data_IF_846009900690
#
_entry.id   IF_846009900690
#
_cell.length_a   1.000
_cell.length_b   1.000
_cell.length_c   1.000
_cell.angle_alpha   90.00
_cell.angle_beta   90.00
_cell.angle_gamma   90.00
#
_symmetry.space_group_name_H-M   'P 1'
#
loop_
_entity.id
_entity.type
_entity.pdbx_description
1 polymer ?
#
# COMPACT_ATOMS: atom_id res chain seq x y z
N UNK A 1 4.30 23.65 -12.46
CA UNK A 1 4.07 22.14 -12.14
C UNK A 1 5.53 21.36 -12.51
N UNK A 2 6.28 21.16 -11.28
CA UNK A 2 7.23 20.68 -11.23
C UNK A 2 7.54 19.42 -12.25
N UNK A 3 8.49 19.37 -13.22
CA UNK A 3 8.50 18.18 -14.10
C UNK A 3 9.26 16.92 -13.84
N UNK A 4 9.59 16.82 -12.33
CA UNK A 4 10.18 16.09 -11.30
C UNK A 4 9.36 14.79 -11.41
N UNK A 5 9.89 13.53 -11.60
CA UNK A 5 8.86 12.54 -11.26
C UNK A 5 8.96 12.49 -9.67
N UNK A 6 7.72 11.75 -8.85
CA UNK A 6 7.09 11.03 -7.77
C UNK A 6 8.15 10.52 -7.47
N UNK A 7 8.09 9.15 -8.57
CA UNK A 7 9.08 8.09 -7.74
C UNK A 7 10.33 8.09 -9.39
N UNK A 8 11.24 7.79 -8.96
CA UNK A 8 12.34 7.42 -10.30
C UNK A 8 13.10 6.07 -9.78
N UNK A 9 12.90 5.24 -10.67
CA UNK A 9 13.66 3.55 -10.48
C UNK A 9 15.45 3.86 -11.65
N UNK A 10 16.12 3.53 -11.13
CA UNK A 10 17.31 3.69 -12.34
C UNK A 10 18.32 2.72 -11.94
N UNK A 11 18.55 1.95 -13.35
CA UNK A 11 19.14 0.57 -13.05
C UNK A 11 18.98 -0.35 -12.09
N UNK A 12 17.82 -0.78 -11.90
CA UNK A 12 17.50 -1.31 -10.33
C UNK A 12 17.71 -2.28 -10.77
N UNK A 13 18.46 -3.27 -10.41
CA UNK A 13 18.73 -4.80 -10.35
C UNK A 13 18.77 -5.94 -9.02
N UNK A 14 18.71 -7.29 -8.92
CA UNK A 14 18.62 -8.05 -7.65
C UNK A 14 18.82 -9.36 -8.52
N UNK A 15 20.33 -9.82 -7.66
CA UNK A 15 20.52 -11.14 -7.73
C UNK A 15 19.92 -11.60 -6.52
N UNK A 16 19.71 -12.93 -6.09
CA UNK A 16 19.72 -14.03 -5.45
C UNK A 16 20.06 -15.01 -5.50
N UNK A 17 21.70 -15.16 -4.90
CA UNK A 17 22.67 -16.14 -5.35
C UNK A 17 23.11 -16.07 -6.56
N UNK A 18 22.94 -17.61 -7.64
CA UNK A 18 22.42 -17.80 -9.09
C UNK A 18 21.62 -16.91 -9.66
N UNK A 19 20.55 -16.66 -8.84
CA UNK A 19 19.15 -16.02 -9.68
C UNK A 19 19.50 -14.64 -9.91
N UNK A 20 19.04 -14.58 -11.34
CA UNK A 20 18.85 -12.88 -11.30
C UNK A 20 17.36 -12.47 -11.46
N UNK A 21 16.91 -12.01 -10.48
CA UNK A 21 15.43 -11.85 -9.92
C UNK A 21 15.02 -10.33 -10.90
N UNK A 22 15.54 -9.44 -11.14
CA UNK A 22 15.51 -7.88 -11.25
C UNK A 22 16.58 -7.98 -12.41
N UNK A 23 16.62 -7.12 -13.45
CA UNK A 23 17.85 -6.83 -14.35
C UNK A 23 17.59 -5.40 -14.92
N UNK A 24 18.49 -4.76 -14.65
CA UNK A 24 18.83 -2.77 -15.35
C UNK A 24 16.94 -2.21 -15.69
N UNK A 25 16.25 -2.49 -14.59
CA UNK A 25 15.01 -1.76 -14.56
C UNK A 25 15.24 -0.38 -13.92
N UNK A 26 13.96 0.50 -14.73
CA UNK A 26 14.39 1.80 -14.96
C UNK A 26 13.30 2.28 -15.71
N UNK A 27 12.28 3.24 -14.72
CA UNK A 27 11.27 4.13 -15.18
C UNK A 27 11.24 5.17 -13.87
N UNK A 28 10.28 6.21 -15.01
CA UNK A 28 9.89 7.38 -13.82
C UNK A 28 8.22 7.21 -13.80
N UNK A 29 7.93 7.57 -12.59
CA UNK A 29 6.05 7.49 -12.22
C UNK A 29 5.79 9.01 -11.61
N UNK A 30 5.30 9.69 -12.45
CA UNK A 30 4.95 10.90 -11.97
C UNK A 30 3.01 11.40 -11.19
N UNK A 31 3.61 12.46 -10.42
CA UNK A 31 1.99 12.33 -9.65
C UNK A 31 0.55 12.46 -10.42
N UNK A 32 0.17 11.88 -9.34
CA UNK A 32 -1.60 11.52 -10.44
C UNK A 32 -1.26 10.52 -11.92
N UNK A 33 -0.38 9.70 -11.69
CA UNK A 33 -0.08 8.84 -13.09
C UNK A 33 -0.45 7.27 -12.32
N UNK A 34 -0.91 6.32 -13.24
CA UNK A 34 -1.13 5.14 -13.21
C UNK A 34 -0.29 3.93 -13.35
N UNK A 35 0.51 3.42 -12.98
CA UNK A 35 1.45 2.31 -13.86
C UNK A 35 0.99 1.29 -13.45
N UNK A 36 0.46 0.14 -14.23
CA UNK A 36 0.30 -1.42 -14.50
C UNK A 36 1.52 -2.01 -14.59
N UNK A 37 2.27 -2.61 -13.32
CA UNK A 37 3.17 -3.57 -13.61
C UNK A 37 2.53 -4.94 -13.75
N UNK A 38 2.74 -5.55 -14.99
CA UNK A 38 2.03 -6.74 -15.45
C UNK A 38 3.18 -8.14 -15.63
N UNK A 39 3.36 -9.08 -15.89
CA UNK A 39 3.99 -10.20 -16.17
C UNK A 39 3.47 -11.86 -15.87
N UNK A 40 3.75 -12.60 -15.94
CA UNK A 40 3.98 -14.20 -15.23
C UNK A 40 4.45 -14.69 -14.07
N UNK A 41 3.96 -14.72 -13.57
CA UNK A 41 4.58 -15.65 -12.04
C UNK A 41 6.02 -15.85 -11.85
N UNK A 42 7.21 -15.52 -11.13
CA UNK A 42 8.28 -15.89 -11.53
C UNK A 42 9.26 -14.54 -12.38
N UNK A 43 8.49 -13.34 -13.04
CA UNK A 43 8.58 -12.55 -13.15
C UNK A 43 9.23 -11.42 -12.84
N UNK A 44 9.36 -11.48 -11.43
CA UNK A 44 10.25 -9.81 -10.76
C UNK A 44 8.92 -8.92 -10.17
N UNK A 45 7.96 -9.40 -10.40
CA UNK A 45 7.20 -7.95 -10.08
C UNK A 45 6.96 -7.87 -8.32
N UNK A 46 6.95 -8.85 -7.84
CA UNK A 46 6.62 -8.66 -5.86
C UNK A 46 8.47 -8.33 -6.05
N UNK A 47 9.62 -8.81 -6.52
CA UNK A 47 11.32 -8.22 -5.91
C UNK A 47 10.96 -6.56 -6.27
N UNK A 48 10.30 -6.20 -7.52
CA UNK A 48 10.24 -4.97 -8.00
C UNK A 48 9.59 -4.06 -6.77
N UNK A 49 8.67 -4.33 -5.95
CA UNK A 49 8.13 -3.87 -5.22
C UNK A 49 8.90 -4.10 -4.11
N UNK A 50 9.45 -5.01 -3.31
CA UNK A 50 10.18 -5.26 -2.37
C UNK A 50 11.49 -4.60 -2.67
N UNK A 51 12.36 -4.20 -3.39
CA UNK A 51 13.59 -3.32 -3.49
C UNK A 51 12.88 -1.93 -3.75
N UNK A 52 11.75 -1.45 -4.41
CA UNK A 52 11.16 0.12 -4.01
C UNK A 52 11.06 0.56 -2.39
N UNK A 53 10.41 -0.37 -1.98
CA UNK A 53 9.74 -0.21 -0.60
C UNK A 53 11.03 -1.08 0.75
N UNK A 54 11.81 -1.16 0.26
CA UNK A 54 13.27 -2.15 0.87
C UNK A 54 13.37 -3.10 1.96
N UNK A 55 12.02 -3.47 1.44
CA UNK A 55 12.03 -4.93 2.42
C UNK A 55 12.97 -6.05 1.42
N UNK A 56 13.78 -5.82 0.46
CA UNK A 56 15.05 -6.55 0.23
C UNK A 56 16.24 -5.34 -0.34
N UNK A 57 16.70 -5.29 -0.51
CA UNK A 57 18.40 -4.38 -0.50
C UNK A 57 18.76 -4.97 -2.24
N UNK A 58 18.69 -3.57 -2.94
CA UNK A 58 18.87 -3.58 -4.23
C UNK A 58 20.46 -4.41 -4.47
N UNK A 59 20.80 -5.14 -5.51
CA UNK A 59 22.24 -5.29 -6.00
C UNK A 59 22.78 -4.39 -7.08
N UNK A 60 22.23 -3.27 -7.87
CA UNK A 60 22.90 -2.38 -8.13
C UNK A 60 21.43 -1.08 -8.27
N UNK A 61 21.65 -0.13 -9.17
CA UNK A 61 20.70 1.11 -9.37
C UNK A 61 20.34 1.72 -7.75
N UNK A 62 19.25 2.50 -8.42
CA UNK A 62 18.47 3.30 -6.82
C UNK A 62 17.35 3.33 -7.41
N UNK A 63 16.77 4.00 -6.42
CA UNK A 63 15.32 4.82 -6.28
C UNK A 63 15.37 5.93 -5.20
N UNK A 64 14.61 6.97 -5.90
CA UNK A 64 14.57 8.59 -5.30
C UNK A 64 12.67 8.51 -5.61
N UNK A 65 12.84 9.02 -4.22
CA UNK A 65 11.24 9.56 -4.26
C UNK A 65 11.04 10.57 -3.53
N UNK A 66 10.52 11.67 -4.26
CA UNK A 66 10.02 12.93 -4.23
C UNK A 66 11.73 13.94 -4.21
N UNK A 67 12.46 13.51 -5.45
CA UNK A 67 13.99 13.99 -5.49
C UNK A 67 14.54 13.08 -4.64
N UNK A 68 14.32 12.50 -3.65
CA UNK A 68 15.35 12.18 -2.55
C UNK A 68 15.58 10.90 -2.87
N UNK A 69 17.06 10.11 -2.55
CA UNK A 69 17.44 8.67 -2.67
C UNK A 69 16.22 8.15 -1.28
N UNK A 70 15.71 6.66 -1.99
CA UNK A 70 15.21 6.23 -0.52
C UNK A 70 15.98 4.90 -0.51
N UNK A 71 16.68 4.11 -1.59
CA UNK A 71 17.84 2.70 -1.86
C UNK A 71 18.03 2.07 -0.44
N UNK A 72 18.21 3.52 0.77
CA UNK A 72 19.23 3.38 1.36
C UNK A 72 18.43 3.03 2.99
N UNK A 73 17.09 3.77 2.83
CA UNK A 73 16.51 3.71 3.96
C UNK A 73 16.19 2.36 4.31
N UNK A 74 15.51 2.27 5.76
CA UNK A 74 14.71 0.95 6.45
C UNK A 74 13.42 1.41 6.09
N UNK A 75 12.59 0.37 5.68
CA UNK A 75 10.99 0.39 5.47
C UNK A 75 10.38 1.33 6.23
N UNK A 76 10.56 1.40 7.51
CA UNK A 76 9.63 2.82 7.94
C UNK A 76 9.74 4.21 7.54
N UNK A 77 11.21 4.26 7.70
CA UNK A 77 11.56 5.43 7.10
C UNK A 77 10.55 6.24 5.68
N UNK A 78 10.25 5.03 4.48
CA UNK A 78 10.08 5.23 3.40
C UNK A 78 8.38 5.62 3.87
N UNK A 79 7.89 4.48 4.52
CA UNK A 79 6.12 4.81 4.94
C UNK A 79 5.84 5.95 5.75
N UNK A 80 6.77 6.64 6.29
CA UNK A 80 6.54 7.70 6.76
C UNK A 80 6.81 9.13 5.70
N UNK A 81 7.51 8.84 4.50
CA UNK A 81 7.80 9.35 3.74
C UNK A 81 6.81 9.79 2.97
N UNK A 82 5.57 8.93 2.41
CA UNK A 82 4.32 9.02 2.18
C UNK A 82 3.94 7.69 1.16
N UNK A 83 5.07 6.30 1.22
CA UNK A 83 4.81 5.21 0.28
C UNK A 83 3.87 4.11 0.96
N UNK A 84 2.40 4.14 0.77
CA UNK A 84 2.21 3.03 1.49
C UNK A 84 2.14 1.43 0.35
N UNK A 85 1.56 0.64 0.91
CA UNK A 85 1.82 -0.63 0.38
C UNK A 85 0.91 -1.90 0.79
N UNK A 86 0.07 -2.86 -0.32
CA UNK A 86 -0.86 -3.85 0.33
C UNK A 86 0.40 -4.57 0.18
N UNK A 87 -0.52 -6.01 0.94
CA UNK A 87 0.89 -7.02 0.87
C UNK A 87 -0.52 -8.00 0.10
N UNK A 88 0.18 -9.17 -0.31
CA UNK A 88 -0.01 -10.09 -1.09
C UNK A 88 -1.29 -10.63 -0.12
N UNK A 89 -0.41 -11.25 0.95
CA UNK A 89 -1.22 -12.16 1.90
C UNK A 89 -1.65 -10.94 3.20
N UNK A 90 -2.79 -10.82 2.95
CA UNK A 90 -3.30 -10.21 4.22
C UNK A 90 -3.53 -10.45 5.73
N UNK A 91 -2.52 -9.83 6.00
CA UNK A 91 -2.63 -10.14 8.00
C UNK A 91 -2.75 -8.90 9.22
N UNK A 92 -3.90 -9.01 9.26
CA UNK A 92 -4.76 -8.17 10.03
C UNK A 92 -4.77 -9.08 11.51
N UNK A 93 -4.71 -7.87 12.31
CA UNK A 93 -5.04 -8.84 14.02
C UNK A 93 -6.66 -9.41 13.68
N UNK A 94 -5.97 -10.77 13.73
CA UNK A 94 -7.32 -11.55 13.55
C UNK A 94 -8.23 -11.66 14.87
N UNK A 95 -7.79 -11.29 15.82
CA UNK A 95 -8.79 -11.33 17.08
C UNK A 95 -9.35 -10.14 17.70
N UNK A 96 -9.16 -9.11 16.63
CA UNK A 96 -9.51 -7.58 16.71
C UNK A 96 -10.77 -7.77 15.61
N UNK A 97 -11.50 -6.64 16.17
CA UNK A 97 -12.74 -6.36 14.94
C UNK A 97 -11.94 -5.49 13.98
N UNK A 98 -12.59 -5.45 12.72
CA UNK A 98 -12.06 -4.97 11.87
C UNK A 98 -11.82 -3.11 11.79
N UNK A 99 -12.63 -2.53 12.64
CA UNK A 99 -12.31 -1.24 12.56
C UNK A 99 -10.84 -0.88 13.71
N UNK A 100 -10.99 -1.91 14.70
CA UNK A 100 -9.85 -1.95 15.86
C UNK A 100 -7.96 -2.04 15.01
N UNK A 101 -8.56 -3.00 13.50
CA UNK A 101 -7.05 -3.19 13.05
C UNK A 101 -6.74 -1.77 12.34
N UNK A 102 -7.55 -0.44 12.29
CA UNK A 102 -7.25 0.70 11.80
C UNK A 102 -6.14 1.69 13.16
N UNK A 103 -5.77 1.00 14.16
CA UNK A 103 -5.53 1.73 15.00
C UNK A 103 -3.84 2.18 14.48
N UNK A 104 -3.19 0.51 14.17
CA UNK A 104 -1.86 1.28 13.31
C UNK A 104 -1.75 2.39 12.16
N UNK A 105 -2.46 2.76 10.94
CA UNK A 105 -2.36 3.43 10.44
C UNK A 105 -2.70 4.69 11.19
N UNK A 106 -3.71 4.81 11.94
CA UNK A 106 -4.03 6.17 12.43
C UNK A 106 -3.52 6.90 13.25
N UNK A 107 -2.63 6.04 14.68
CA UNK A 107 -1.89 6.15 15.19
C UNK A 107 -0.31 6.30 14.82
N UNK A 108 0.00 6.33 13.44
CA UNK A 108 1.40 6.69 12.82
C UNK A 108 1.83 8.31 13.07
N UNK A 109 3.28 7.89 13.27
CA UNK A 109 3.71 9.25 13.25
C UNK A 109 3.27 10.26 11.85
N UNK A 110 3.53 9.37 10.79
CA UNK A 110 3.12 10.25 9.60
C UNK A 110 1.39 10.65 9.71
N UNK A 111 0.93 9.94 10.45
CA UNK A 111 -0.02 10.80 10.67
C UNK A 111 -1.22 12.22 11.56
N UNK A 112 0.22 11.32 12.69
CA UNK A 112 0.45 12.26 13.64
C UNK A 112 1.32 13.79 13.19
N UNK A 113 1.69 13.60 11.99
CA UNK A 113 2.16 15.26 11.50
C UNK A 113 1.54 16.08 10.46
N UNK A 114 0.56 15.16 9.52
CA UNK A 114 -0.41 15.70 8.98
C UNK A 114 -1.51 15.91 9.75
N UNK A 115 -2.03 15.78 11.04
CA UNK A 115 -3.07 15.92 11.51
C UNK A 115 -2.60 17.49 12.90
N UNK A 116 -1.53 17.68 12.15
CA UNK A 116 -0.99 18.69 13.73
C UNK A 116 -1.03 18.46 15.15
N UNK A 117 -1.24 17.19 15.28
CA UNK A 117 -1.56 16.81 16.62
C UNK A 117 -2.46 16.70 17.52
N UNK A 118 -4.10 16.75 16.67
CA UNK A 118 -5.46 17.08 16.98
C UNK A 118 -5.79 16.04 16.42
N UNK A 119 -6.10 14.88 16.97
CA UNK A 119 -6.74 13.73 16.88
C UNK A 119 -8.11 13.84 17.73
N UNK A 120 -9.48 13.73 16.54
CA UNK A 120 -10.60 13.38 16.99
C UNK A 120 -10.67 11.89 17.18
N UNK A 121 -12.14 11.51 17.37
CA UNK A 121 -12.72 10.05 17.95
C UNK A 121 -12.00 9.14 16.34
N UNK A 122 -10.91 8.75 16.94
CA UNK A 122 -10.02 7.79 15.69
C UNK A 122 -11.11 6.33 15.88
N UNK A 123 -11.94 5.84 16.59
CA UNK A 123 -12.67 4.98 16.28
C UNK A 123 -13.78 5.30 15.07
N UNK A 124 -14.24 6.36 15.19
CA UNK A 124 -15.39 7.43 14.25
C UNK A 124 -14.58 7.50 12.76
N UNK A 125 -13.33 7.86 12.93
CA UNK A 125 -12.57 7.99 11.62
C UNK A 125 -12.14 6.41 10.95
N UNK A 126 -11.78 5.24 11.93
CA UNK A 126 -12.09 4.32 11.66
C UNK A 126 -13.04 3.58 10.97
N UNK A 127 -14.24 4.02 11.24
CA UNK A 127 -15.42 3.13 10.49
C UNK A 127 -15.55 4.71 9.43
N UNK A 128 -15.81 5.81 8.98
CA UNK A 128 -15.97 6.20 7.95
C UNK A 128 -14.67 5.56 7.20
N UNK A 129 -13.29 5.35 7.31
CA UNK A 129 -12.59 4.80 6.04
C UNK A 129 -13.29 3.69 5.77
N UNK A 130 -13.85 2.72 6.79
CA UNK A 130 -13.89 1.38 6.29
C UNK A 130 -15.38 1.33 5.56
N UNK A 131 -16.13 2.27 5.62
CA UNK A 131 -17.25 2.64 4.97
C UNK A 131 -16.95 3.15 3.59
N UNK A 132 -15.50 3.61 3.62
CA UNK A 132 -15.51 4.14 2.01
C UNK A 132 -14.84 3.18 1.11
N UNK A 133 -14.47 2.48 1.83
CA UNK A 133 -13.96 0.57 1.29
C UNK A 133 -15.01 -0.08 0.89
N UNK A 134 -16.10 0.38 1.13
CA UNK A 134 -17.76 -0.70 0.96
C UNK A 134 -18.01 -1.32 2.64
N UNK A 135 -17.25 -1.47 4.10
CA UNK A 135 -18.00 -1.72 4.98
C UNK A 135 -19.22 -1.12 5.31
N UNK A 136 -20.22 -1.97 5.12
CA UNK A 136 -21.67 -0.87 5.32
C UNK A 136 -22.24 -0.85 7.00
N UNK A 137 -22.37 0.38 7.09
CA UNK A 137 -22.32 0.44 8.59
C UNK A 137 -23.85 -0.66 9.52
N UNK A 138 -24.98 -0.78 8.67
CA UNK A 138 -26.19 -0.89 9.02
C UNK A 138 -26.00 -2.98 9.36
N UNK A 139 -24.77 -3.24 8.33
CA UNK A 139 -24.79 -4.67 8.68
C UNK A 139 -23.57 -5.13 9.89
N UNK A 140 -22.90 -4.28 10.50
CA UNK A 140 -21.97 -4.14 11.55
C UNK A 140 -20.92 -4.68 11.26
N UNK A 141 -20.54 -5.14 9.96
CA UNK A 141 -19.35 -5.56 9.66
C UNK A 141 -17.88 -5.20 10.06
N UNK A 142 -17.98 -4.40 10.15
CA UNK A 142 -16.98 -3.19 11.22
C UNK A 142 -16.70 -3.95 12.14
N UNK A 143 -17.84 -4.02 13.60
CA UNK A 143 -17.42 -4.67 14.33
C UNK A 143 -17.54 -6.24 14.60
N UNK A 144 -17.50 -6.89 13.45
CA UNK A 144 -16.92 -8.57 13.30
C UNK A 144 -15.54 -8.65 13.41
N UNK A 145 -14.86 -9.55 13.95
CA UNK A 145 -13.14 -9.61 14.28
C UNK A 145 -12.46 -10.23 13.19
N UNK A 146 -11.64 -9.97 12.63
CA UNK A 146 -10.72 -9.95 11.36
C UNK A 146 -10.79 -11.53 10.65
N UNK A 147 -10.48 -11.98 11.49
CA UNK A 147 -10.58 -13.27 11.38
C UNK A 147 -11.46 -14.07 11.31
N UNK A 148 -13.09 -13.69 11.33
CA UNK A 148 -14.50 -14.11 10.71
C UNK A 148 -14.88 -13.37 8.84
N UNK A 149 -13.94 -12.45 9.10
CA UNK A 149 -14.39 -11.78 7.28
C UNK A 149 -13.99 -12.70 6.52
N UNK A 150 -14.97 -12.58 5.34
CA UNK A 150 -14.82 -13.22 4.39
C UNK A 150 -13.29 -12.15 3.07
N UNK A 151 -12.53 -13.12 2.26
CA UNK A 151 -11.31 -12.39 1.79
C UNK A 151 -11.83 -11.12 1.33
N UNK A 152 -12.67 -11.03 0.71
CA UNK A 152 -12.85 -9.42 -0.14
C UNK A 152 -12.81 -8.45 0.97
N UNK A 153 -13.83 -8.54 1.74
CA UNK A 153 -13.79 -7.57 3.25
C UNK A 153 -12.17 -7.63 3.85
N UNK A 154 -11.61 -8.60 3.70
CA UNK A 154 -9.99 -8.66 4.79
C UNK A 154 -9.03 -7.35 3.06
N UNK A 155 -9.30 -7.66 2.08
CA UNK A 155 -8.95 -7.21 1.04
C UNK A 155 -8.64 -5.25 1.10
N UNK A 156 -10.16 -5.62 0.89
CA UNK A 156 -10.50 -4.11 1.68
C UNK A 156 -10.39 -3.25 2.83
N UNK A 157 -10.04 -3.89 3.85
CA UNK A 157 -9.34 -3.85 5.14
C UNK A 157 -8.13 -3.67 4.81
N UNK A 158 -7.07 -3.79 4.30
CA UNK A 158 -5.63 -3.84 3.63
C UNK A 158 -5.80 -2.32 2.64
N UNK A 159 -6.56 -2.21 1.99
CA UNK A 159 -7.00 -0.77 1.29
C UNK A 159 -7.26 0.19 2.03
N UNK A 160 -8.30 0.56 2.95
CA UNK A 160 -8.43 1.51 3.83
C UNK A 160 -7.34 1.79 5.09
N UNK A 161 -6.27 0.75 5.12
CA UNK A 161 -5.38 1.02 5.98
C UNK A 161 -4.23 1.52 5.59
N UNK A 162 -3.79 1.53 4.68
CA UNK A 162 -3.36 1.84 2.98
C UNK A 162 -4.00 3.76 3.31
N UNK A 163 -4.97 3.88 3.11
CA UNK A 163 -6.03 5.21 2.91
C UNK A 163 -5.44 6.15 3.86
N UNK A 164 -5.50 5.44 5.31
CA UNK A 164 -5.55 5.76 5.93
C UNK A 164 -4.24 6.36 6.56
N UNK A 165 -3.36 6.10 5.97
CA UNK A 165 -2.02 6.76 5.92
C UNK A 165 -1.77 8.05 5.11
N UNK A 166 -2.29 8.62 4.18
CA UNK A 166 -2.85 9.42 3.41
C UNK A 166 -1.20 9.32 2.72
N UNK A 167 -1.45 8.61 2.05
CA UNK A 167 -0.06 8.22 0.95
C UNK A 167 0.21 9.30 0.04
N UNK A 168 1.00 9.69 -0.62
CA UNK A 168 1.64 10.09 -1.82
C UNK A 168 1.75 9.36 -3.02
N UNK A 169 1.92 7.98 -2.59
CA UNK A 169 2.15 6.93 -3.30
C UNK A 169 1.50 5.21 -2.98
N UNK A 170 0.57 5.08 -3.30
CA UNK A 170 0.39 3.84 -3.30
C UNK A 170 0.79 2.48 -3.96
N UNK A 171 1.52 1.84 -3.39
CA UNK A 171 1.97 0.36 -4.58
C UNK A 171 1.02 -0.87 -3.87
N UNK A 172 0.06 -1.12 -4.91
CA UNK A 172 -1.37 -2.12 -4.43
C UNK A 172 -0.47 -3.75 -5.45
N UNK A 173 -0.02 -4.54 -4.50
CA UNK A 173 0.29 -5.95 -4.40
C UNK A 173 -0.73 -6.81 -4.56
N UNK A 174 -1.29 -7.41 -5.80
CA UNK A 174 -2.03 -8.44 -5.80
C UNK A 174 -3.38 -7.71 -5.10
N UNK A 175 -4.00 -6.88 -5.30
CA UNK A 175 -5.06 -6.37 -4.47
C UNK A 175 -5.78 -7.14 -4.80
N UNK A 176 -6.14 -7.66 -6.47
CA UNK A 176 -7.41 -8.18 -6.63
C UNK A 176 -7.36 -9.91 -6.64
N UNK A 177 -6.18 -10.12 -5.97
CA UNK A 177 -6.23 -11.95 -6.25
C UNK A 177 -6.89 -12.61 -5.37
N UNK A 178 -7.43 -13.47 -6.06
CA UNK A 178 -8.47 -14.47 -5.19
C UNK A 178 -9.75 -13.98 -5.05
N UNK A 179 -10.56 -12.80 -5.60
CA UNK A 179 -11.54 -11.81 -5.57
C UNK A 179 -12.31 -12.09 -7.02
N UNK A 180 -13.44 -12.44 -6.91
CA UNK A 180 -14.93 -12.34 -7.92
C UNK A 180 -14.47 -11.07 -8.99
N UNK A 181 -14.96 -10.97 -9.75
CA UNK A 181 -15.01 -10.22 -11.24
C UNK A 181 -16.10 -8.87 -10.43
N UNK A 182 -17.22 -9.32 -9.55
CA UNK A 182 -18.40 -8.12 -8.81
C UNK A 182 -17.51 -7.49 -7.55
N UNK A 183 -16.53 -8.16 -6.56
CA UNK A 183 -15.67 -7.54 -6.24
C UNK A 183 -14.51 -6.45 -6.44
N UNK A 184 -14.31 -7.41 -7.90
CA UNK A 184 -12.98 -6.17 -8.32
C UNK A 184 -13.83 -5.08 -8.79
N UNK A 185 -14.52 -5.03 -9.53
CA UNK A 185 -15.78 -4.12 -10.00
C UNK A 185 -15.94 -3.17 -8.71
N UNK A 186 -16.14 -3.48 -7.68
CA UNK A 186 -16.64 -2.81 -6.38
C UNK A 186 -15.06 -2.26 -5.90
N UNK A 187 -14.14 -2.15 -5.99
CA UNK A 187 -13.14 -1.90 -5.47
C UNK A 187 -12.55 -0.88 -6.28
N UNK A 188 -12.68 -0.80 -8.00
CA UNK A 188 -11.71 -0.22 -8.70
C UNK A 188 -12.15 1.48 -8.27
N UNK A 189 -13.85 2.00 -8.35
CA UNK A 189 -14.11 3.01 -7.96
C UNK A 189 -13.16 3.99 -6.85
N UNK A 190 -12.68 2.79 -5.89
CA UNK A 190 -12.22 2.87 -4.83
C UNK A 190 -10.98 4.06 -5.29
N UNK A 191 -10.10 2.58 -5.93
CA UNK A 191 -8.57 3.16 -6.01
C UNK A 191 -9.05 4.54 -7.40
N UNK A 192 -9.80 4.34 -8.21
CA UNK A 192 -9.77 5.64 -9.18
C UNK A 192 -10.05 7.39 -8.03
N UNK A 193 -10.58 7.00 -6.59
CA UNK A 193 -11.15 8.11 -6.01
C UNK A 193 -9.58 8.83 -5.27
N UNK A 194 -8.95 7.43 -5.05
CA UNK A 194 -7.61 8.34 -4.53
C UNK A 194 -6.07 8.23 -5.48
N UNK A 195 -6.62 8.23 -6.58
CA UNK A 195 -5.92 9.06 -7.42
C UNK A 195 -5.54 10.40 -7.59
#
# INVERSE_FOLDING_TARGET
MTDAPLLKVSGLSKNFGGVRALNNVSFDLKEGELMGVIGPNGSGKTTLVNLITRFVKPSSGEVSFKGRKISHLPPYKIVRMGIARTFQMVKPFYQLPAYKNMIIPLYSPRMKQLAGGRYGDRDAVALDLLEEVGFERDAQVAYKVAGALPQGYLKRLELAKAIAMQPDLYILDELFSGLSLAEVASIVPIIEKIR
#
